data_IF_131531118972
#
_entry.id   IF_131531118972
#
_cell.length_a   1.000
_cell.length_b   1.000
_cell.length_c   1.000
_cell.angle_alpha   90.00
_cell.angle_beta   90.00
_cell.angle_gamma   90.00
#
_symmetry.space_group_name_H-M   'P 1'
#
loop_
_entity.id
_entity.type
_entity.pdbx_description
1 polymer ?
#
# COMPACT_ATOMS: atom_id res chain seq x y z
N UNK A 1 6.73 -19.71 23.90
CA UNK A 1 5.81 -21.45 23.92
C UNK A 1 4.81 -21.20 24.96
N UNK A 2 3.68 -20.46 24.72
CA UNK A 2 2.39 -20.85 25.72
C UNK A 2 1.55 -21.98 25.29
N UNK A 3 1.06 -22.85 26.73
CA UNK A 3 0.59 -23.98 26.56
C UNK A 3 -1.25 -23.83 26.10
N UNK A 4 -1.32 -24.52 25.33
CA UNK A 4 -2.80 -25.13 24.60
C UNK A 4 -3.36 -25.16 26.17
N UNK A 5 -4.46 -25.01 27.01
CA UNK A 5 -5.21 -25.84 27.88
C UNK A 5 -6.38 -26.13 26.58
N UNK A 6 -7.48 -26.66 27.08
CA UNK A 6 -8.24 -27.67 26.10
C UNK A 6 -9.65 -26.96 26.99
N UNK A 7 -10.52 -26.62 26.21
CA UNK A 7 -12.21 -26.65 25.88
C UNK A 7 -12.74 -26.99 26.91
N UNK A 8 -12.93 -25.21 27.66
CA UNK A 8 -14.02 -25.19 28.65
C UNK A 8 -14.38 -23.47 28.17
N UNK A 9 -14.96 -23.56 26.88
CA UNK A 9 -16.11 -22.23 26.81
C UNK A 9 -15.10 -20.79 26.35
N UNK A 10 -13.81 -21.00 26.09
CA UNK A 10 -12.93 -20.40 25.71
C UNK A 10 -13.31 -19.31 24.90
N UNK A 11 -13.38 -18.11 25.44
CA UNK A 11 -13.58 -16.77 24.46
C UNK A 11 -11.97 -17.21 23.00
N UNK A 12 -12.47 -17.30 22.33
CA UNK A 12 -11.47 -16.92 21.09
C UNK A 12 -10.75 -15.52 21.36
N UNK A 13 -9.62 -15.87 22.31
CA UNK A 13 -8.39 -14.95 22.17
C UNK A 13 -8.02 -14.68 20.70
N UNK A 14 -8.40 -14.17 19.59
CA UNK A 14 -6.99 -13.83 18.51
C UNK A 14 -5.74 -13.73 18.89
N UNK A 15 -4.98 -14.66 18.57
CA UNK A 15 -3.24 -14.57 18.79
C UNK A 15 -3.00 -13.10 17.91
N UNK A 16 -3.46 -11.98 18.16
CA UNK A 16 -3.06 -10.58 17.77
C UNK A 16 -1.30 -10.78 17.74
N UNK A 17 -0.69 -11.64 16.81
CA UNK A 17 0.47 -11.40 16.48
C UNK A 17 0.49 -10.01 15.77
N UNK A 18 1.85 -9.69 15.51
CA UNK A 18 2.60 -8.83 14.39
C UNK A 18 2.15 -9.38 13.13
N UNK A 19 1.90 -10.40 12.64
CA UNK A 19 2.14 -11.03 11.61
C UNK A 19 0.37 -11.14 11.02
N UNK A 20 -0.34 -10.69 12.04
CA UNK A 20 -2.25 -10.82 11.78
C UNK A 20 -2.08 -9.96 10.23
N UNK A 21 -3.34 -10.13 9.31
CA UNK A 21 -3.75 -9.15 8.32
C UNK A 21 -4.13 -7.83 8.89
N UNK A 22 -4.81 -8.15 9.64
CA UNK A 22 -5.38 -6.79 10.01
C UNK A 22 -4.19 -5.86 10.92
N UNK A 23 -3.57 -6.27 11.17
CA UNK A 23 -2.12 -5.10 11.43
C UNK A 23 -1.38 -4.49 10.24
N UNK A 24 -0.96 -5.59 9.15
CA UNK A 24 -1.00 -5.13 7.94
C UNK A 24 -1.76 -3.83 7.24
N UNK A 25 -2.95 -4.62 7.48
CA UNK A 25 -4.00 -3.38 6.99
C UNK A 25 -3.74 -1.57 7.70
N UNK A 26 -4.05 -1.92 9.01
CA UNK A 26 -4.33 -0.78 9.63
C UNK A 26 -2.88 -0.19 10.23
N UNK A 27 -1.62 -1.02 9.50
CA UNK A 27 -0.44 -0.14 9.52
C UNK A 27 -0.16 0.91 7.95
N UNK A 28 -0.81 0.16 7.40
CA UNK A 28 -1.03 0.88 5.63
C UNK A 28 -2.13 1.88 6.15
N UNK A 29 -3.17 2.05 6.51
CA UNK A 29 -3.80 3.03 6.68
C UNK A 29 -3.11 3.93 7.59
N UNK A 30 -2.08 3.85 8.64
CA UNK A 30 -1.60 5.04 9.52
C UNK A 30 -0.44 5.45 8.30
N UNK A 31 -0.39 5.07 7.38
CA UNK A 31 0.97 5.51 6.44
C UNK A 31 0.11 5.98 5.10
N UNK A 32 -0.93 6.68 5.29
CA UNK A 32 -1.94 7.38 4.48
C UNK A 32 -1.86 6.36 3.12
N UNK A 33 -1.52 5.42 2.62
CA UNK A 33 -1.29 4.71 1.67
C UNK A 33 -2.28 4.65 0.41
N UNK A 34 -3.35 5.04 0.76
CA UNK A 34 -5.06 5.80 -0.69
C UNK A 34 -4.25 6.80 -1.15
N UNK A 35 -2.97 7.74 -0.28
CA UNK A 35 -2.81 8.99 -1.35
C UNK A 35 -2.31 8.47 -2.82
N UNK A 36 -1.43 7.51 -2.72
CA UNK A 36 -0.71 7.18 -3.53
C UNK A 36 -1.70 5.58 -4.98
N UNK A 37 -2.86 5.38 -4.47
CA UNK A 37 -3.65 4.47 -4.97
C UNK A 37 -4.99 4.92 -5.53
N UNK A 38 -4.91 6.45 -5.53
CA UNK A 38 -6.07 7.00 -6.41
C UNK A 38 -5.93 6.68 -8.12
N UNK A 39 -7.32 6.64 -8.50
CA UNK A 39 -7.17 5.83 -10.24
C UNK A 39 -7.10 7.29 -10.17
N UNK A 40 -6.43 7.23 -11.80
CA UNK A 40 -6.26 8.09 -12.80
C UNK A 40 -5.35 9.51 -12.67
N UNK A 41 -4.72 9.13 -10.89
CA UNK A 41 -3.83 10.41 -10.99
C UNK A 41 -1.82 10.18 -11.68
N UNK A 42 -1.57 10.80 -11.79
CA UNK A 42 -0.10 10.81 -12.29
C UNK A 42 0.95 11.39 -10.91
N UNK A 43 1.70 10.52 -10.57
CA UNK A 43 2.84 10.65 -9.59
C UNK A 43 4.50 10.76 -10.49
N UNK A 44 4.82 11.82 -9.58
CA UNK A 44 6.19 12.39 -9.73
C UNK A 44 6.65 12.19 -8.42
N UNK A 45 8.12 11.85 -8.21
CA UNK A 45 9.06 11.96 -7.51
C UNK A 45 8.01 13.21 -6.19
N UNK A 46 8.25 14.18 -6.78
CA UNK A 46 8.12 15.29 -6.20
C UNK A 46 6.73 15.47 -5.39
N UNK A 47 5.97 15.01 -6.44
CA UNK A 47 4.28 14.83 -5.61
C UNK A 47 4.14 13.76 -3.96
N UNK A 48 5.02 13.08 -4.18
CA UNK A 48 4.94 12.13 -3.36
C UNK A 48 6.18 12.25 -2.31
N UNK A 49 6.73 13.34 -2.50
CA UNK A 49 7.97 13.96 -1.11
C UNK A 49 7.90 13.75 0.01
N UNK A 50 6.66 14.32 0.08
CA UNK A 50 6.05 14.83 1.62
C UNK A 50 5.17 13.48 2.27
N UNK A 51 4.52 12.87 1.37
CA UNK A 51 4.22 11.57 2.13
C UNK A 51 5.28 10.20 2.14
N UNK A 52 6.42 10.38 1.26
CA UNK A 52 7.48 9.72 1.74
C UNK A 52 8.69 10.04 2.81
N UNK A 53 8.81 11.52 3.10
CA UNK A 53 9.42 11.20 4.58
C UNK A 53 8.57 11.30 5.58
N UNK A 54 7.18 10.95 5.64
CA UNK A 54 6.41 10.54 7.04
C UNK A 54 6.47 9.10 6.78
N UNK A 55 6.25 8.22 5.80
CA UNK A 55 6.83 7.19 5.60
C UNK A 55 8.13 6.57 6.33
N UNK A 56 9.00 7.52 6.07
CA UNK A 56 10.47 6.94 6.60
C UNK A 56 10.28 7.28 7.87
N UNK A 57 9.76 7.90 8.56
CA UNK A 57 10.00 8.14 10.22
C UNK A 57 9.24 6.81 10.17
N UNK A 58 8.27 6.45 10.14
CA UNK A 58 8.10 4.78 10.66
C UNK A 58 8.70 3.56 10.33
N UNK A 59 9.93 3.96 9.22
CA UNK A 59 10.60 2.88 8.86
C UNK A 59 10.75 1.25 9.64
N UNK A 60 10.97 1.71 11.03
CA UNK A 60 11.06 0.63 11.93
C UNK A 60 9.86 -0.83 11.86
N UNK A 61 8.82 0.15 12.35
CA UNK A 61 7.76 -0.20 12.09
C UNK A 61 7.08 -1.07 11.16
N UNK A 62 7.21 -0.33 9.78
CA UNK A 62 7.28 -0.93 8.62
C UNK A 62 7.94 -1.99 8.13
N UNK A 63 9.30 -1.89 8.65
CA UNK A 63 10.02 -3.45 8.77
C UNK A 63 9.23 -4.48 9.60
N UNK A 64 8.85 -4.46 10.61
CA UNK A 64 8.42 -5.33 12.02
C UNK A 64 7.17 -6.16 11.75
N UNK A 65 6.39 -5.22 10.84
CA UNK A 65 4.74 -5.14 10.72
C UNK A 65 4.54 -5.76 8.94
N UNK A 66 4.91 -4.77 8.07
CA UNK A 66 4.97 -5.50 6.73
C UNK A 66 6.17 -5.95 6.14
N UNK A 67 7.10 -6.39 6.59
CA UNK A 67 8.42 -7.38 6.77
C UNK A 67 9.11 -6.38 5.38
N UNK A 68 8.93 -5.59 5.19
CA UNK A 68 9.79 -4.43 3.97
C UNK A 68 10.77 -3.44 4.73
N UNK A 69 12.00 -2.89 4.08
CA UNK A 69 12.49 -2.42 4.48
C UNK A 69 12.88 -1.18 3.90
N UNK A 70 12.69 0.01 4.05
CA UNK A 70 12.62 1.52 3.38
C UNK A 70 13.25 2.11 4.13
N UNK A 71 14.29 3.29 3.16
CA UNK A 71 15.42 3.34 3.29
C UNK A 71 15.44 4.80 2.78
N UNK A 72 16.35 5.99 3.49
CA UNK A 72 16.31 7.50 2.73
C UNK A 72 17.13 7.22 1.29
N UNK A 73 18.06 6.35 0.97
CA UNK A 73 18.40 6.26 -0.41
C UNK A 73 17.18 6.15 -1.43
N UNK A 74 15.81 5.68 -1.01
CA UNK A 74 14.89 4.92 -2.26
C UNK A 74 14.02 6.16 -2.40
N UNK A 75 14.09 6.29 -3.56
CA UNK A 75 12.85 7.33 -4.29
C UNK A 75 11.48 7.19 -3.98
N UNK A 76 10.42 8.99 -3.90
CA UNK A 76 9.35 8.17 -2.98
C UNK A 76 8.65 7.49 -3.64
N UNK A 77 8.74 7.38 -5.60
CA UNK A 77 8.29 6.47 -6.19
C UNK A 77 8.76 4.98 -5.44
N UNK A 78 9.59 4.68 -5.52
CA UNK A 78 10.90 3.30 -5.21
C UNK A 78 9.65 3.02 -3.75
N UNK A 79 9.65 3.97 -2.83
CA UNK A 79 8.87 3.74 -1.50
C UNK A 79 7.11 3.03 -1.67
N UNK A 80 7.03 3.90 -2.54
CA UNK A 80 5.82 3.63 -3.06
C UNK A 80 5.23 2.35 -3.44
N UNK A 81 5.67 2.37 -4.61
CA UNK A 81 6.08 0.91 -4.91
C UNK A 81 6.67 -0.81 -4.32
N UNK A 82 7.46 -0.22 -3.23
CA UNK A 82 7.26 -1.31 -2.39
C UNK A 82 6.59 -1.52 -1.23
N UNK A 83 5.64 -0.41 -0.66
CA UNK A 83 4.87 -0.99 0.03
C UNK A 83 3.48 -1.19 -0.80
N UNK A 84 2.96 -1.02 -1.90
CA UNK A 84 2.05 -1.47 -2.75
C UNK A 84 2.41 -2.91 -2.93
N UNK A 85 3.77 -3.32 -3.20
CA UNK A 85 4.38 -4.85 -3.30
C UNK A 85 3.45 -5.41 -2.42
N UNK A 86 3.44 -5.10 -0.87
CA UNK A 86 3.37 -6.02 0.09
C UNK A 86 1.75 -6.48 -0.22
N UNK A 87 0.71 -5.50 -1.29
CA UNK A 87 -0.68 -5.95 -1.34
C UNK A 87 -0.91 -6.53 -2.71
N UNK A 88 0.45 -7.04 -3.31
CA UNK A 88 0.60 -7.51 -4.67
C UNK A 88 0.36 -6.18 -5.70
N UNK A 89 -0.07 -4.99 -5.00
CA UNK A 89 0.05 -3.52 -6.30
C UNK A 89 1.21 -2.92 -6.75
N UNK A 90 0.94 -2.30 -8.02
CA UNK A 90 2.03 -1.61 -8.19
C UNK A 90 1.62 0.17 -8.94
N UNK A 91 2.80 1.10 -9.13
CA UNK A 91 3.07 1.76 -10.08
C UNK A 91 3.64 1.94 -11.28
N UNK A 92 2.51 1.85 -11.94
CA UNK A 92 3.14 1.95 -13.51
C UNK A 92 3.52 3.12 -14.39
N UNK A 93 4.57 3.05 -14.74
CA UNK A 93 5.20 4.17 -15.64
C UNK A 93 4.19 4.67 -16.74
N UNK A 94 3.84 5.81 -16.66
CA UNK A 94 2.88 6.49 -18.09
C UNK A 94 3.60 6.98 -19.06
N UNK A 95 4.02 8.36 -18.75
CA UNK A 95 4.54 8.97 -19.52
C UNK A 95 5.66 9.96 -18.87
N UNK A 96 6.58 10.87 -19.78
CA UNK A 96 7.33 12.29 -19.14
C UNK A 96 6.56 13.24 -19.63
N UNK A 97 6.56 14.16 -18.07
CA UNK A 97 5.67 15.78 -18.22
C UNK A 97 7.46 16.67 -19.01
N UNK A 98 7.10 17.71 -19.44
CA UNK A 98 8.21 18.52 -19.81
C UNK A 98 8.98 18.50 -21.03
N UNK A 99 9.15 19.54 -22.03
CA UNK A 99 9.69 19.57 -23.30
C UNK A 99 11.07 20.19 -23.04
N UNK A 100 11.88 19.06 -23.75
CA UNK A 100 13.25 19.42 -24.03
C UNK A 100 13.35 20.47 -25.18
N UNK A 101 12.47 20.93 -25.93
CA UNK A 101 12.35 21.65 -26.80
C UNK A 101 12.37 23.19 -26.25
N UNK A 102 11.43 23.10 -24.71
CA UNK A 102 11.55 24.38 -23.85
C UNK A 102 12.47 24.37 -23.30
N UNK A 103 13.42 23.34 -22.96
CA UNK A 103 14.53 23.69 -21.42
C UNK A 103 13.62 22.95 -20.46
N UNK A 104 12.54 22.75 -20.29
CA UNK A 104 12.06 21.81 -19.41
C UNK A 104 12.42 20.85 -18.49
N UNK A 105 12.70 20.46 -17.56
CA UNK A 105 13.36 19.11 -16.75
C UNK A 105 12.05 18.43 -17.34
N UNK A 106 12.75 17.34 -18.02
CA UNK A 106 11.97 16.05 -17.73
C UNK A 106 11.58 15.23 -16.74
N UNK A 107 10.28 14.51 -16.30
CA UNK A 107 9.86 14.10 -14.95
C UNK A 107 9.17 12.81 -15.59
N UNK A 108 9.82 12.21 -14.95
CA UNK A 108 8.87 10.45 -14.88
C UNK A 108 7.77 10.22 -14.45
N UNK A 109 6.33 10.43 -15.05
CA UNK A 109 5.07 10.23 -13.93
C UNK A 109 4.82 9.07 -14.02
N UNK A 110 3.91 8.24 -13.34
CA UNK A 110 3.76 6.95 -13.07
C UNK A 110 1.71 7.03 -12.34
N UNK A 111 1.30 6.49 -12.87
CA UNK A 111 -0.34 5.97 -12.19
C UNK A 111 -0.48 4.21 -11.32
N UNK A 112 -1.14 4.28 -10.29
CA UNK A 112 -1.44 3.44 -9.82
C UNK A 112 -2.37 3.08 -10.80
N UNK A 113 -2.52 1.25 -11.02
CA UNK A 113 -3.29 0.69 -11.69
C UNK A 113 -3.69 -0.36 -10.78
N UNK A 114 -5.23 -0.34 -11.00
CA UNK A 114 -6.27 -1.22 -9.98
C UNK A 114 -6.11 -2.72 -10.91
N UNK A 115 -5.73 -3.41 -10.17
CA UNK A 115 -6.29 -5.21 -10.30
C UNK A 115 -7.18 -5.64 -11.08
N UNK A 116 -7.19 -6.19 -12.32
CA UNK A 116 -7.81 -6.24 -13.10
C UNK A 116 -8.33 -8.13 -12.95
N UNK A 117 -8.11 -8.03 -11.47
CA UNK A 117 -9.15 -10.11 -11.51
C UNK A 117 -10.27 -10.02 -11.31
N UNK A 118 -10.70 -9.44 -11.54
CA UNK A 118 -12.76 -9.45 -11.60
C UNK A 118 -13.29 -9.55 -10.42
N UNK A 119 -12.43 -8.88 -8.92
CA UNK A 119 -13.46 -9.00 -8.09
C UNK A 119 -14.67 -8.22 -7.57
N UNK A 120 -14.01 -7.08 -8.71
CA UNK A 120 -15.86 -5.90 -8.86
C UNK A 120 -16.81 -6.75 -8.83
N UNK A 121 -16.72 -8.25 -10.43
CA UNK A 121 -18.03 -8.67 -10.51
C UNK A 121 -18.08 -9.52 -9.32
N UNK A 122 -17.52 -9.99 -8.79
CA UNK A 122 -17.61 -10.67 -7.60
C UNK A 122 -17.94 -10.50 -6.16
N UNK A 123 -17.77 -9.00 -5.84
CA UNK A 123 -18.36 -7.75 -5.16
C UNK A 123 -19.90 -7.43 -5.36
N UNK A 124 -19.87 -7.24 -6.63
CA UNK A 124 -21.16 -6.76 -7.31
C UNK A 124 -22.45 -7.81 -7.16
N UNK A 125 -21.84 -9.17 -7.44
CA UNK A 125 -22.47 -10.41 -7.14
C UNK A 125 -23.06 -10.45 -5.59
N UNK A 126 -22.02 -10.63 -4.87
CA UNK A 126 -22.52 -10.51 -3.30
C UNK A 126 -23.38 -9.54 -2.89
N UNK A 127 -23.13 -7.79 -3.09
CA UNK A 127 -23.78 -7.27 -2.68
C UNK A 127 -25.24 -7.09 -3.47
N UNK A 128 -25.67 -7.39 -4.54
CA UNK A 128 -26.59 -8.06 -4.91
C UNK A 128 -27.29 -9.12 -4.19
N UNK A 129 -26.91 -10.05 -3.69
CA UNK A 129 -27.52 -11.17 -2.75
C UNK A 129 -27.80 -10.35 -1.35
N UNK A 130 -26.96 -9.78 -1.05
CA UNK A 130 -26.99 -9.03 -0.04
C UNK A 130 -28.31 -8.45 0.65
N UNK A 131 -28.84 -7.08 -0.41
CA UNK A 131 -29.79 -6.60 -1.11
C UNK A 131 -31.45 -7.39 -1.23
N UNK A 132 -31.33 -8.46 -1.35
CA UNK A 132 -32.35 -9.04 -0.98
C UNK A 132 -32.82 -9.88 0.14
#
# INVERSE_FOLDING_TARGET
MLPKEAGEGNFYFPDLTSNTYISKVTALEILDIEEVMQEHELYSNDDLREWADRVLRYRSGIKDILGVTVTEKMSPIQIAKKLLGVMGLDLTYKCYQGSARKKEKRVRLYCFTPPQDHRGEIFAAWNAFAAK
#
